data_IF_735231552646
#
_entry.id   IF_735231552646
#
_cell.length_a   1.000
_cell.length_b   1.000
_cell.length_c   1.000
_cell.angle_alpha   90.00
_cell.angle_beta   90.00
_cell.angle_gamma   90.00
#
_symmetry.space_group_name_H-M   'P 1'
#
loop_
_entity.id
_entity.type
_entity.pdbx_description
1 polymer ?
#
# COMPACT_ATOMS: atom_id res chain seq x y z
N UNK A 1 7.25 -12.76 -3.92
CA UNK A 1 6.41 -11.41 -4.26
C UNK A 1 6.73 -10.55 -3.27
N UNK A 2 8.09 -10.45 -2.25
CA UNK A 2 8.59 -9.39 -1.85
C UNK A 2 9.96 -8.94 -1.89
N UNK A 3 10.93 -9.59 -2.72
CA UNK A 3 12.21 -9.53 -3.18
C UNK A 3 12.35 -8.01 -3.06
N UNK A 4 11.63 -7.30 -3.40
CA UNK A 4 12.05 -5.85 -3.84
C UNK A 4 11.72 -4.96 -2.85
N UNK A 5 11.01 -5.08 -2.28
CA UNK A 5 10.66 -4.63 0.09
C UNK A 5 12.01 -5.42 0.56
N UNK A 6 12.04 -6.32 0.45
CA UNK A 6 13.18 -6.80 1.40
C UNK A 6 15.10 -5.76 0.85
N UNK A 7 14.89 -5.78 -0.23
CA UNK A 7 16.45 -4.52 -0.87
C UNK A 7 15.95 -3.11 -0.41
N UNK A 8 14.85 -2.94 -0.60
CA UNK A 8 14.27 -1.12 -0.41
C UNK A 8 12.88 -0.97 0.34
N UNK A 9 13.05 -0.87 1.54
CA UNK A 9 12.19 -1.10 2.36
C UNK A 9 11.37 0.89 2.57
N UNK A 10 12.33 1.61 2.56
CA UNK A 10 12.61 2.48 2.58
C UNK A 10 11.73 3.51 1.30
N UNK A 11 11.55 3.05 0.27
CA UNK A 11 11.36 3.07 -1.02
C UNK A 11 9.58 2.97 -1.30
N UNK A 12 8.54 3.53 -0.57
CA UNK A 12 7.26 3.71 -0.81
C UNK A 12 6.14 4.34 -1.70
N UNK A 13 5.62 4.02 -2.48
CA UNK A 13 4.74 4.48 -3.62
C UNK A 13 3.21 4.62 -2.35
N UNK A 14 2.24 4.97 -2.71
CA UNK A 14 0.99 5.03 -2.19
C UNK A 14 -0.39 5.72 -2.79
N UNK A 15 -0.94 4.84 -3.12
CA UNK A 15 -2.14 5.00 -4.35
C UNK A 15 -3.73 4.66 -3.78
N UNK A 16 -4.73 5.93 -3.92
CA UNK A 16 -5.66 5.41 -3.91
C UNK A 16 -6.73 5.41 -4.66
N UNK A 17 -7.38 4.49 -5.24
CA UNK A 17 -8.46 4.44 -6.08
C UNK A 17 -9.93 4.70 -5.38
N UNK A 18 -10.91 5.41 -6.34
CA UNK A 18 -11.67 5.98 -5.97
C UNK A 18 -13.56 5.20 -6.63
N UNK A 19 -13.53 4.41 -5.59
CA UNK A 19 -14.85 3.85 -6.37
C UNK A 19 -14.80 1.92 -6.81
N UNK A 20 -14.03 1.95 -6.39
CA UNK A 20 -13.59 0.37 -7.33
C UNK A 20 -14.05 -0.95 -6.95
N UNK A 21 -15.34 -0.67 -6.56
CA UNK A 21 -16.30 -1.79 -6.40
C UNK A 21 -17.67 -1.28 -6.34
N UNK A 22 -18.87 -2.31 -6.35
CA UNK A 22 -20.46 -1.65 -6.02
C UNK A 22 -20.76 -1.51 -4.64
N UNK A 23 -20.03 -1.62 -3.32
CA UNK A 23 -19.85 -1.43 -2.15
C UNK A 23 -18.85 0.24 -2.16
N UNK A 24 -18.25 0.81 -3.20
CA UNK A 24 -17.79 1.73 -2.97
C UNK A 24 -16.96 1.65 -1.93
N UNK A 25 -16.28 0.76 -1.70
CA UNK A 25 -14.99 0.49 -1.09
C UNK A 25 -14.01 1.14 -2.35
N UNK A 26 -12.86 2.02 -1.39
CA UNK A 26 -11.37 2.31 -2.10
C UNK A 26 -10.66 1.17 -2.05
N UNK A 27 -9.20 1.01 -2.91
CA UNK A 27 -8.28 0.33 -3.07
C UNK A 27 -7.38 0.96 -2.79
N UNK A 28 -6.36 0.76 -1.70
CA UNK A 28 -5.34 1.53 -1.02
C UNK A 28 -4.12 0.95 -1.31
N UNK A 29 -3.12 1.13 -1.95
CA UNK A 29 -1.90 0.04 -2.75
C UNK A 29 -1.34 1.18 -2.26
N UNK A 30 0.44 -0.30 -1.65
CA UNK A 30 1.16 0.04 -1.27
C UNK A 30 2.51 -0.20 -2.56
N UNK A 31 2.86 0.36 -3.07
CA UNK A 31 4.48 -0.14 -4.02
C UNK A 31 5.37 0.25 -3.40
N UNK A 32 6.72 -0.62 -3.40
CA UNK A 32 8.04 0.03 -3.72
C UNK A 32 8.31 -0.15 -4.80
N UNK A 33 9.20 1.20 -5.06
CA UNK A 33 10.09 0.84 -6.41
C UNK A 33 11.93 0.92 -6.17
N UNK A 34 12.66 0.37 -6.83
CA UNK A 34 14.06 0.52 -6.96
C UNK A 34 14.49 2.23 -7.65
N UNK A 35 16.13 2.07 -7.14
CA UNK A 35 16.53 3.13 -8.11
C UNK A 35 16.04 2.99 -9.30
N UNK A 36 16.58 2.45 -10.34
CA UNK A 36 16.02 2.23 -11.87
C UNK A 36 14.29 2.05 -11.98
N UNK A 37 14.12 2.66 -11.23
CA UNK A 37 12.42 2.78 -11.62
C UNK A 37 11.24 1.79 -11.58
N UNK A 38 11.98 0.17 -11.50
CA UNK A 38 11.41 -0.66 -11.11
C UNK A 38 10.36 -0.86 -10.01
N UNK A 39 8.86 -0.77 -10.44
CA UNK A 39 7.69 -0.72 -9.01
C UNK A 39 7.26 -2.10 -8.71
N UNK A 40 6.66 -2.12 -7.54
CA UNK A 40 6.04 -3.67 -6.90
C UNK A 40 5.38 -3.48 -6.34
N UNK A 41 3.85 -3.72 -6.42
CA UNK A 41 2.76 -3.80 -5.25
C UNK A 41 3.13 -4.93 -4.21
N UNK A 42 3.45 -4.49 -3.23
CA UNK A 42 3.43 -5.03 -2.06
C UNK A 42 2.67 -5.33 -1.12
N UNK A 43 1.08 -4.74 -1.03
CA UNK A 43 0.06 -4.66 -0.16
C UNK A 43 -0.79 -4.07 -0.93
N UNK A 44 -2.48 -4.59 -0.59
CA UNK A 44 -3.43 -3.43 -0.81
C UNK A 44 -4.27 -4.14 0.34
N UNK A 45 -5.52 -2.58 0.52
CA UNK A 45 -6.39 -2.93 1.37
C UNK A 45 -7.35 -2.37 0.84
N UNK A 46 -8.17 -2.79 0.81
CA UNK A 46 -9.41 -2.19 0.78
C UNK A 46 -10.19 -1.63 2.27
N UNK A 47 -10.51 -0.52 1.79
CA UNK A 47 -10.61 0.82 2.80
C UNK A 47 -12.37 1.53 2.57
N UNK A 48 -13.06 1.43 3.32
CA UNK A 48 -14.43 2.14 3.61
C UNK A 48 -14.03 3.79 3.05
N UNK A 49 -13.46 4.00 3.74
CA UNK A 49 -13.15 5.36 2.84
C UNK A 49 -11.66 5.90 3.56
N UNK A 50 -11.41 7.14 2.89
CA UNK A 50 -10.03 7.80 2.42
C UNK A 50 -9.44 8.88 3.79
N UNK A 51 -10.56 8.52 5.11
CA UNK A 51 -10.12 9.40 6.24
C UNK A 51 -9.23 8.92 6.91
N UNK A 52 -8.55 9.97 6.93
CA UNK A 52 -7.18 9.87 7.86
C UNK A 52 -6.59 8.59 8.82
N UNK A 53 -7.75 8.64 9.69
CA UNK A 53 -7.79 7.47 10.59
C UNK A 53 -7.85 5.94 10.31
N UNK A 54 -8.73 5.70 9.23
CA UNK A 54 -8.51 4.62 8.35
C UNK A 54 -7.28 4.57 7.40
N UNK A 55 -6.52 5.48 6.95
CA UNK A 55 -5.50 5.60 6.13
C UNK A 55 -4.38 5.03 6.89
N UNK A 56 -4.28 5.77 8.21
CA UNK A 56 -3.37 5.27 9.25
C UNK A 56 -3.47 3.93 9.64
N UNK A 57 -4.60 3.08 10.04
CA UNK A 57 -5.03 1.88 9.81
C UNK A 57 -4.45 1.13 9.28
N UNK A 58 -4.75 1.00 7.75
CA UNK A 58 -3.74 0.58 6.64
C UNK A 58 -2.28 0.96 7.08
N UNK A 59 -1.43 1.39 6.94
CA UNK A 59 -0.76 1.62 6.66
C UNK A 59 0.48 0.95 8.02
N UNK A 60 -0.74 1.40 9.37
CA UNK A 60 -0.06 0.22 10.68
C UNK A 60 -0.31 -1.07 10.46
N UNK A 61 -1.01 -1.62 9.73
CA UNK A 61 -0.97 -2.90 9.11
C UNK A 61 -0.08 -3.44 8.55
N UNK A 62 0.45 -2.87 7.06
CA UNK A 62 1.22 -2.90 6.50
C UNK A 62 2.54 -2.56 7.27
N UNK A 63 2.78 -1.63 8.22
CA UNK A 63 3.95 -2.07 9.05
C UNK A 63 4.68 -3.15 10.09
N UNK A 64 3.31 -3.80 10.44
CA UNK A 64 3.10 -4.95 11.16
C UNK A 64 3.22 -5.83 10.49
N UNK A 65 2.68 -6.15 9.13
CA UNK A 65 2.51 -7.62 8.28
C UNK A 65 4.33 -7.45 7.24
N UNK A 66 4.90 -6.53 7.58
CA UNK A 66 5.94 -6.41 6.56
C UNK A 66 7.34 -5.64 7.78
N UNK A 67 7.53 -6.59 8.61
CA UNK A 67 8.86 -6.00 9.34
C UNK A 67 10.31 -6.12 8.62
N UNK A 68 10.98 -5.35 8.50
CA UNK A 68 12.07 -5.11 7.62
C UNK A 68 12.81 -5.58 8.63
#
# INVERSE_FOLDING_TARGET
MRSLFSCFPEVLLVDATHGTNSEHYKLFSFMVHDSFGSGQHVQHALVPDEKSDILRHAITQFKSSNPA
#
